data_IF_970083906039
#
_entry.id   IF_970083906039
#
_cell.length_a   1.000
_cell.length_b   1.000
_cell.length_c   1.000
_cell.angle_alpha   90.00
_cell.angle_beta   90.00
_cell.angle_gamma   90.00
#
_symmetry.space_group_name_H-M   'P 1'
#
loop_
_entity.id
_entity.type
_entity.pdbx_description
1 polymer ?
#
# COMPACT_ATOMS: atom_id res chain seq x y z
N UNK A 1 16.66 -18.13 -27.30
CA UNK A 1 17.55 -17.17 -26.79
C UNK A 1 17.26 -16.81 -25.16
N UNK A 2 17.80 -17.48 -24.55
CA UNK A 2 17.22 -16.92 -22.74
C UNK A 2 18.02 -15.99 -22.40
N UNK A 3 16.96 -14.27 -22.63
CA UNK A 3 17.43 -13.11 -21.98
C UNK A 3 17.81 -13.25 -20.56
N UNK A 4 18.95 -13.22 -20.33
CA UNK A 4 19.17 -12.27 -18.80
C UNK A 4 18.08 -12.01 -18.02
N UNK A 5 17.48 -12.68 -16.86
CA UNK A 5 16.61 -12.08 -16.29
C UNK A 5 17.14 -11.08 -15.21
N UNK A 6 16.53 -9.93 -15.42
CA UNK A 6 16.58 -8.51 -14.44
C UNK A 6 16.66 -9.16 -13.13
N UNK A 7 17.34 -8.31 -12.09
CA UNK A 7 17.33 -8.16 -11.04
C UNK A 7 16.21 -7.73 -10.44
N UNK A 8 15.26 -6.80 -10.58
CA UNK A 8 13.82 -5.96 -10.56
C UNK A 8 13.15 -4.92 -11.55
N UNK A 9 11.92 -5.29 -11.62
CA UNK A 9 10.89 -4.73 -12.46
C UNK A 9 10.67 -3.92 -11.54
N UNK A 10 10.63 -2.68 -11.58
CA UNK A 10 10.04 -1.17 -10.42
C UNK A 10 8.47 -1.06 -11.63
N UNK A 11 7.58 -1.24 -10.52
CA UNK A 11 6.25 -0.38 -10.59
C UNK A 11 5.46 0.32 -10.02
N UNK A 12 5.13 1.57 -10.83
CA UNK A 12 4.50 2.49 -10.45
C UNK A 12 3.09 2.83 -11.09
N UNK A 13 2.16 3.40 -10.01
CA UNK A 13 0.66 3.68 -10.69
C UNK A 13 0.80 4.91 -10.39
N UNK A 14 0.09 5.94 -11.32
CA UNK A 14 0.06 7.42 -11.58
C UNK A 14 -1.68 7.75 -11.47
N UNK A 15 -1.87 8.56 -10.72
CA UNK A 15 -2.90 9.23 -10.62
C UNK A 15 -3.06 10.55 -10.68
N UNK A 16 -3.05 11.69 -11.72
CA UNK A 16 -2.65 13.17 -10.82
C UNK A 16 -1.57 13.42 -10.19
N UNK A 17 -0.68 12.83 -10.49
CA UNK A 17 0.87 12.60 -9.90
C UNK A 17 1.49 13.63 -10.42
N UNK A 18 1.41 14.83 -11.44
CA UNK A 18 2.94 15.19 -12.27
C UNK A 18 3.60 16.29 -11.50
N UNK A 19 2.91 16.39 -9.87
CA UNK A 19 4.15 16.95 -9.10
C UNK A 19 5.33 16.37 -8.61
N UNK A 20 5.00 15.08 -8.40
CA UNK A 20 5.88 13.91 -7.57
C UNK A 20 6.67 13.40 -8.50
N UNK A 21 6.06 12.69 -9.40
CA UNK A 21 6.60 11.38 -10.34
C UNK A 21 7.65 11.54 -10.83
N UNK A 22 7.99 12.88 -11.51
CA UNK A 22 9.16 13.60 -11.88
C UNK A 22 10.38 12.88 -10.93
N UNK A 23 10.38 13.38 -9.65
CA UNK A 23 11.30 13.12 -8.49
C UNK A 23 11.32 11.84 -7.93
N UNK A 24 10.38 11.06 -8.23
CA UNK A 24 10.64 9.63 -7.98
C UNK A 24 11.39 8.84 -9.16
N UNK A 25 11.52 9.18 -10.48
CA UNK A 25 11.49 8.52 -11.32
C UNK A 25 13.20 8.91 -11.59
N UNK A 26 13.48 10.23 -10.96
CA UNK A 26 15.06 10.71 -11.28
C UNK A 26 15.97 9.99 -9.80
N UNK A 27 14.90 10.02 -8.72
CA UNK A 27 15.57 8.89 -7.49
C UNK A 27 16.41 7.48 -7.96
N UNK A 28 15.39 6.71 -8.97
CA UNK A 28 16.34 5.39 -9.18
C UNK A 28 16.90 5.37 -9.61
N UNK A 29 17.97 5.67 -10.80
CA UNK A 29 19.10 5.48 -11.00
C UNK A 29 19.97 5.01 -10.08
N UNK A 30 20.31 6.26 -8.81
CA UNK A 30 21.16 6.20 -7.81
C UNK A 30 20.75 4.98 -6.62
N UNK A 31 18.76 4.93 -6.91
CA UNK A 31 18.83 4.20 -5.47
C UNK A 31 18.96 2.40 -5.86
N UNK A 32 18.75 1.73 -7.43
CA UNK A 32 19.33 0.77 -7.77
C UNK A 32 20.89 0.58 -8.27
N UNK A 33 21.73 1.69 -8.10
CA UNK A 33 22.93 0.93 -7.79
C UNK A 33 23.60 0.13 -9.18
N UNK A 34 24.18 -0.82 -9.24
CA UNK A 34 24.70 -1.54 -10.33
C UNK A 34 23.60 -2.90 -10.61
N UNK A 35 22.49 -2.86 -10.09
CA UNK A 35 21.29 -4.06 -10.17
C UNK A 35 20.53 -3.93 -11.74
N UNK A 36 20.64 -4.54 -12.26
CA UNK A 36 19.58 -4.44 -13.82
C UNK A 36 18.16 -4.73 -13.40
N UNK A 37 17.44 -3.33 -14.16
CA UNK A 37 16.18 -3.23 -13.40
C UNK A 37 15.33 -2.47 -14.37
N UNK A 38 13.87 -2.77 -14.62
CA UNK A 38 13.10 -1.84 -15.55
C UNK A 38 11.76 -1.22 -14.89
N UNK A 39 11.44 -0.29 -15.67
CA UNK A 39 10.42 0.85 -14.98
C UNK A 39 9.45 0.66 -16.25
N UNK A 40 7.73 0.07 -15.02
CA UNK A 40 6.71 0.61 -15.82
C UNK A 40 5.81 1.41 -14.87
N UNK A 41 5.40 2.24 -15.73
CA UNK A 41 4.48 3.21 -14.88
C UNK A 41 2.92 2.83 -15.49
N UNK A 42 1.99 2.83 -15.01
CA UNK A 42 0.52 2.88 -15.26
C UNK A 42 0.17 4.13 -14.93
N UNK A 43 -0.37 5.25 -15.90
CA UNK A 43 -1.36 6.30 -15.66
C UNK A 43 -2.29 5.36 -15.45
N UNK A 44 -3.36 5.65 -14.36
CA UNK A 44 -4.91 5.46 -14.27
C UNK A 44 -5.60 6.44 -15.00
N UNK A 45 -5.31 7.25 -15.94
CA UNK A 45 -6.12 8.01 -16.50
C UNK A 45 -6.08 9.50 -16.11
N UNK A 46 -4.99 10.30 -15.84
CA UNK A 46 -4.52 11.25 -15.14
C UNK A 46 -5.53 12.59 -15.92
N UNK A 47 -5.70 13.46 -15.76
CA UNK A 47 -6.21 14.60 -16.12
C UNK A 47 -5.29 15.67 -15.94
N UNK A 48 -4.11 15.79 -15.09
CA UNK A 48 -3.43 16.85 -14.89
C UNK A 48 -2.24 17.36 -15.17
N UNK A 49 -1.84 16.43 -17.08
CA UNK A 49 -0.37 16.52 -17.15
C UNK A 49 0.68 15.63 -16.87
N UNK A 50 0.46 14.50 -16.10
CA UNK A 50 1.26 13.15 -15.58
C UNK A 50 1.58 12.55 -16.81
N UNK A 51 0.29 11.96 -18.08
CA UNK A 51 0.79 11.69 -18.98
C UNK A 51 1.35 12.02 -19.97
N UNK A 52 1.48 13.26 -20.33
CA UNK A 52 2.11 14.36 -21.23
C UNK A 52 4.28 14.55 -20.83
N UNK A 53 4.03 13.95 -19.10
CA UNK A 53 5.36 13.97 -18.79
C UNK A 53 6.02 13.07 -18.72
N UNK A 54 5.07 11.85 -18.72
CA UNK A 54 5.59 10.68 -18.42
C UNK A 54 6.18 9.96 -19.99
N UNK A 55 5.12 10.56 -21.30
CA UNK A 55 5.45 10.03 -22.38
C UNK A 55 6.57 10.86 -22.79
N UNK A 56 7.18 11.78 -22.24
CA UNK A 56 8.49 12.29 -22.88
C UNK A 56 9.90 11.40 -22.30
N UNK A 57 9.31 10.53 -22.01
CA UNK A 57 10.53 9.71 -20.75
C UNK A 57 10.90 8.50 -21.85
N UNK A 58 12.22 8.17 -21.86
CA UNK A 58 12.96 7.26 -22.16
C UNK A 58 13.20 5.75 -21.87
N UNK A 59 13.28 6.14 -20.76
CA UNK A 59 14.03 5.29 -19.34
C UNK A 59 12.29 4.71 -18.72
N UNK A 60 11.53 4.35 -19.16
CA UNK A 60 10.39 4.10 -18.34
C UNK A 60 9.45 3.11 -19.93
N UNK A 61 8.93 2.70 -19.31
CA UNK A 61 7.81 2.15 -19.61
C UNK A 61 6.08 2.24 -19.59
N UNK A 62 5.24 3.09 -20.30
CA UNK A 62 4.16 3.83 -20.13
C UNK A 62 2.96 2.84 -20.57
N UNK A 63 2.41 2.52 -19.37
CA UNK A 63 0.95 1.91 -19.79
C UNK A 63 -0.23 2.90 -19.73
N UNK A 64 -0.82 3.24 -20.47
CA UNK A 64 -2.42 4.18 -20.47
C UNK A 64 -3.32 2.99 -19.89
N UNK A 65 -4.30 3.66 -18.85
CA UNK A 65 -5.25 2.76 -18.15
C UNK A 65 -6.54 4.00 -17.77
N UNK A 66 -7.63 2.98 -17.91
CA UNK A 66 -8.72 4.10 -16.88
C UNK A 66 -8.13 3.30 -15.52
N UNK A 67 -8.64 4.58 -14.57
CA UNK A 67 -8.97 3.94 -13.33
C UNK A 67 -9.91 3.26 -12.61
N UNK A 68 -9.26 1.78 -12.75
CA UNK A 68 -9.95 0.74 -11.91
C UNK A 68 -9.19 0.01 -10.68
N UNK A 69 -8.46 0.87 -10.14
CA UNK A 69 -7.56 1.18 -8.50
C UNK A 69 -6.48 0.97 -8.67
N UNK A 70 -5.77 1.11 -7.44
CA UNK A 70 -4.60 1.15 -7.08
C UNK A 70 -4.15 -0.41 -6.95
N UNK A 71 -4.23 -1.40 -6.86
CA UNK A 71 -4.22 -3.32 -7.00
C UNK A 71 -4.35 -3.14 -8.61
N UNK A 72 -5.19 -3.16 -9.16
CA UNK A 72 -5.56 -3.03 -11.08
C UNK A 72 -3.90 -2.48 -12.03
N UNK A 73 -3.66 -1.62 -10.87
CA UNK A 73 -2.76 -0.85 -11.50
C UNK A 73 -1.80 -1.31 -11.29
N UNK A 74 -1.33 -2.18 -10.40
CA UNK A 74 0.04 -3.05 -9.90
C UNK A 74 0.18 -3.53 -10.81
N UNK A 75 -0.56 -4.93 -10.42
CA UNK A 75 -1.31 -6.17 -11.19
C UNK A 75 -1.08 -6.29 -13.24
N UNK A 76 -1.67 -4.88 -13.41
CA UNK A 76 -1.25 -4.68 -14.49
C UNK A 76 0.19 -4.19 -15.46
N UNK A 77 1.03 -3.55 -14.29
CA UNK A 77 2.05 -3.12 -14.55
C UNK A 77 2.96 -4.12 -14.45
N UNK A 78 2.98 -4.75 -13.44
CA UNK A 78 3.45 -6.30 -13.04
C UNK A 78 3.37 -7.12 -14.24
N UNK A 79 2.38 -7.51 -14.95
CA UNK A 79 2.14 -8.40 -16.48
C UNK A 79 3.17 -7.45 -17.18
N UNK A 80 2.85 -6.15 -17.69
CA UNK A 80 3.51 -5.23 -18.66
C UNK A 80 5.18 -5.32 -18.57
N UNK A 81 5.82 -5.63 -17.16
CA UNK A 81 7.27 -5.77 -16.76
C UNK A 81 7.95 -7.01 -17.40
N UNK A 82 8.95 -7.10 -18.09
CA UNK A 82 10.17 -8.34 -17.90
C UNK A 82 9.99 -9.04 -17.11
N UNK A 83 10.68 -10.14 -17.26
CA UNK A 83 11.04 -10.56 -16.22
C UNK A 83 11.96 -10.44 -15.50
N UNK A 84 11.76 -10.54 -14.06
CA UNK A 84 12.83 -9.97 -12.98
C UNK A 84 12.28 -10.86 -12.20
N UNK A 85 13.42 -10.98 -11.33
CA UNK A 85 13.59 -11.74 -9.71
C UNK A 85 12.51 -11.15 -8.41
N UNK A 86 12.38 -10.45 -8.36
CA UNK A 86 12.17 -8.88 -7.70
C UNK A 86 11.23 -8.14 -8.36
N UNK A 87 9.94 -7.45 -7.26
CA UNK A 87 9.13 -6.69 -8.02
C UNK A 87 9.22 -5.30 -6.60
N UNK A 88 9.28 -4.27 -7.47
CA UNK A 88 9.53 -3.02 -6.46
C UNK A 88 8.33 -2.20 -6.73
N UNK A 89 7.59 -2.13 -5.75
CA UNK A 89 6.18 -1.06 -5.51
C UNK A 89 6.65 -0.21 -5.48
N UNK A 90 6.18 0.69 -5.79
CA UNK A 90 6.07 2.12 -5.80
C UNK A 90 4.92 3.22 -5.51
N UNK A 91 4.67 4.07 -4.88
CA UNK A 91 3.68 5.48 -4.99
C UNK A 91 4.64 5.89 -5.77
N UNK A 92 3.89 7.19 -6.23
CA UNK A 92 4.51 8.39 -7.46
C UNK A 92 4.78 9.40 -6.20
N UNK A 93 4.61 9.50 -5.60
CA UNK A 93 4.83 10.38 -4.35
C UNK A 93 6.35 9.97 -3.52
N UNK A 94 7.27 9.17 -3.71
CA UNK A 94 7.77 8.53 -2.65
C UNK A 94 9.35 9.16 -3.52
N UNK A 95 10.22 8.75 -2.90
CA UNK A 95 11.81 8.91 -3.30
C UNK A 95 13.02 7.76 -2.63
N UNK A 96 13.72 7.27 -3.10
CA UNK A 96 14.59 5.90 -2.90
C UNK A 96 16.11 6.57 -2.47
N UNK A 97 16.53 6.75 -1.58
CA UNK A 97 18.00 6.59 -1.08
C UNK A 97 19.17 6.18 -2.06
N UNK A 98 20.07 6.57 -2.34
CA UNK A 98 21.34 5.55 -2.73
C UNK A 98 21.55 3.95 -2.02
N UNK A 99 21.47 3.26 -3.60
CA UNK A 99 21.56 1.85 -2.75
C UNK A 99 20.78 1.24 -2.19
N UNK A 100 19.69 1.91 -2.10
CA UNK A 100 18.33 1.23 -1.44
C UNK A 100 17.63 -0.14 -1.73
N UNK A 101 17.66 -0.02 -2.72
CA UNK A 101 17.38 -1.46 -3.48
C UNK A 101 17.90 -2.74 -3.05
N UNK A 102 19.36 -2.71 -3.64
CA UNK A 102 20.41 -3.52 -3.31
C UNK A 102 20.46 -3.75 -1.92
N UNK A 103 20.49 -2.77 -0.77
CA UNK A 103 19.89 -3.27 0.59
C UNK A 103 18.39 -4.21 0.82
N UNK A 104 17.77 -3.55 0.06
CA UNK A 104 16.29 -4.71 0.47
C UNK A 104 16.29 -5.36 -0.36
N UNK A 105 16.95 -5.64 -1.53
CA UNK A 105 16.96 -7.08 -1.95
C UNK A 105 17.94 -7.97 -1.25
N UNK A 106 18.97 -7.82 -0.30
CA UNK A 106 19.52 -8.46 0.94
C UNK A 106 18.69 -9.40 1.66
N UNK A 107 18.20 -8.18 2.25
CA UNK A 107 16.93 -8.74 3.16
C UNK A 107 15.73 -9.89 2.32
N UNK A 108 15.76 -9.51 0.86
CA UNK A 108 14.63 -10.47 0.15
C UNK A 108 15.38 -11.85 0.06
N UNK A 109 16.68 -12.07 0.27
CA UNK A 109 17.08 -12.92 -0.73
C UNK A 109 16.99 -13.98 0.70
N UNK A 110 16.85 -13.40 1.97
CA UNK A 110 16.48 -14.67 3.06
C UNK A 110 15.52 -15.56 3.00
N UNK A 111 15.82 -16.85 3.52
CA UNK A 111 14.58 -17.60 3.48
C UNK A 111 13.07 -17.57 3.97
N UNK A 112 12.35 -17.70 3.02
CA UNK A 112 10.66 -17.28 3.58
C UNK A 112 10.69 -15.76 4.05
N UNK A 113 11.29 -15.12 3.16
CA UNK A 113 11.17 -13.74 3.20
C UNK A 113 10.28 -13.33 1.87
N UNK A 114 9.12 -12.80 2.02
CA UNK A 114 8.42 -12.42 0.51
C UNK A 114 8.34 -10.55 0.25
N UNK A 115 8.47 -10.33 1.21
CA UNK A 115 8.11 -8.54 1.14
C UNK A 115 9.47 -7.82 2.44
N UNK A 116 9.65 -7.06 1.47
CA UNK A 116 10.66 -6.07 2.12
C UNK A 116 10.07 -4.44 1.97
N UNK A 117 9.99 -3.93 3.52
CA UNK A 117 9.85 -2.28 3.89
C UNK A 117 10.50 -2.06 4.02
N UNK A 118 11.17 -0.69 3.33
CA UNK A 118 12.40 0.10 4.14
C UNK A 118 12.11 1.15 4.92
N UNK A 119 12.81 1.68 5.34
CA UNK A 119 12.72 3.13 6.63
C UNK A 119 12.58 4.02 5.56
N UNK A 120 11.20 4.83 6.27
CA UNK A 120 10.93 5.90 5.17
C UNK A 120 10.67 6.93 6.38
N UNK A 121 10.98 8.25 5.89
CA UNK A 121 10.91 9.70 6.50
C UNK A 121 9.91 10.35 5.61
N UNK A 122 9.03 11.37 5.97
CA UNK A 122 8.51 12.87 5.64
C UNK A 122 9.69 13.29 5.34
N UNK A 123 8.90 14.23 4.60
CA UNK A 123 9.50 15.90 4.09
C UNK A 123 10.78 16.13 5.34
N UNK A 124 10.36 16.45 5.96
CA UNK A 124 11.14 17.26 7.41
C UNK A 124 12.10 16.28 7.72
N UNK A 125 12.67 14.86 7.94
CA UNK A 125 13.25 14.17 8.16
C UNK A 125 12.92 13.12 9.27
N UNK A 126 11.80 13.71 9.63
CA UNK A 126 11.19 12.79 11.11
C UNK A 126 10.52 11.54 10.19
N UNK A 127 10.81 10.48 11.15
CA UNK A 127 10.29 9.20 10.91
C UNK A 127 9.23 8.45 10.50
N UNK A 128 8.67 8.33 9.13
CA UNK A 128 7.45 8.23 8.94
C UNK A 128 7.18 6.71 9.57
N UNK A 129 6.11 6.66 10.53
CA UNK A 129 5.74 5.25 11.27
C UNK A 129 4.93 4.06 9.92
N UNK A 130 5.37 3.60 9.18
CA UNK A 130 5.13 2.60 8.01
C UNK A 130 4.57 1.55 8.53
N UNK A 131 5.09 0.97 9.82
CA UNK A 131 5.03 -0.56 9.69
C UNK A 131 3.38 -0.53 11.09
N UNK A 132 2.74 -1.62 10.29
CA UNK A 132 1.67 -1.71 11.05
C UNK A 132 1.44 -3.63 11.45
N UNK A 133 0.46 -3.52 12.63
CA UNK A 133 0.40 -5.23 12.88
C UNK A 133 -1.20 -5.36 12.69
N UNK A 134 -1.67 -6.42 12.00
CA UNK A 134 -2.80 -6.87 11.88
C UNK A 134 -3.83 -6.68 12.16
N UNK A 135 -4.89 -6.61 11.59
CA UNK A 135 -6.63 -5.77 12.04
C UNK A 135 -7.23 -7.17 13.37
N UNK A 136 -7.49 -6.68 14.29
CA UNK A 136 -8.03 -7.23 15.18
C UNK A 136 -9.20 -6.08 15.79
N UNK A 137 -10.48 -6.96 16.68
CA UNK A 137 -11.27 -6.36 17.28
C UNK A 137 -11.05 -5.41 18.22
N UNK A 138 -9.95 -5.57 19.14
CA UNK A 138 -9.11 -4.98 20.31
C UNK A 138 -8.24 -3.49 19.49
N UNK A 139 -7.99 -3.85 18.33
CA UNK A 139 -7.11 -2.51 17.36
C UNK A 139 -8.40 -1.74 16.86
N UNK A 140 -9.19 -2.37 16.53
CA UNK A 140 -10.25 -1.50 16.03
C UNK A 140 -10.86 -0.46 16.91
N UNK A 141 -11.42 -1.05 18.11
CA UNK A 141 -11.84 -0.43 19.03
C UNK A 141 -11.99 0.33 19.57
N UNK A 142 -10.35 1.51 18.49
CA UNK A 142 -9.78 2.63 19.23
C UNK A 142 -9.34 2.77 21.24
N UNK A 143 -9.23 1.24 21.39
CA UNK A 143 -8.47 0.96 22.82
C UNK A 143 -7.23 2.04 22.69
N UNK A 144 -6.43 2.13 21.47
CA UNK A 144 -5.53 2.49 21.17
C UNK A 144 -5.08 3.54 22.46
N UNK A 145 -6.01 4.96 22.69
CA UNK A 145 -5.55 5.24 23.91
C UNK A 145 -5.46 5.38 25.03
N UNK A 146 -5.41 3.89 25.71
CA UNK A 146 -4.58 2.86 26.82
C UNK A 146 -3.43 3.29 26.95
N UNK A 147 -2.84 3.92 25.66
CA UNK A 147 -1.14 3.36 25.34
C UNK A 147 -0.57 2.26 25.30
N UNK A 148 -1.30 1.11 25.43
CA UNK A 148 -0.75 -0.26 25.14
C UNK A 148 -0.73 -1.06 24.28
N UNK A 149 0.46 -1.12 23.55
CA UNK A 149 1.18 -1.06 21.94
C UNK A 149 -0.11 -2.80 21.59
N UNK A 150 -0.38 -3.62 22.13
CA UNK A 150 -1.49 -4.83 21.51
C UNK A 150 -2.90 -4.09 20.84
N UNK A 151 -3.20 -2.78 21.17
CA UNK A 151 -4.50 -2.19 20.97
C UNK A 151 -4.26 -1.36 20.00
N UNK A 152 -3.19 -0.99 19.19
CA UNK A 152 -2.22 0.09 18.17
C UNK A 152 -2.35 -0.64 17.68
N UNK A 153 -2.82 -0.76 16.22
CA UNK A 153 -2.18 -1.12 14.84
C UNK A 153 -1.43 -0.31 14.00
N UNK A 154 -1.19 1.16 14.34
CA UNK A 154 0.28 1.88 13.95
C UNK A 154 0.94 1.17 14.79
N UNK A 155 2.36 1.23 14.43
CA UNK A 155 3.69 0.94 15.29
C UNK A 155 4.50 2.16 15.18
N UNK A 156 3.76 3.07 16.20
CA UNK A 156 4.95 4.57 16.90
C UNK A 156 6.18 4.17 17.44
N UNK A 157 6.64 3.65 18.50
CA UNK A 157 7.58 3.28 19.06
C UNK A 157 9.13 3.39 18.24
N UNK A 158 9.78 4.17 18.30
CA UNK A 158 10.89 4.79 17.58
C UNK A 158 11.91 3.35 17.32
N UNK A 159 12.04 2.67 18.27
CA UNK A 159 12.97 1.52 18.88
C UNK A 159 12.59 0.20 17.87
N UNK A 160 11.36 0.54 17.35
CA UNK A 160 10.97 -0.78 16.44
C UNK A 160 11.42 -0.40 14.97
N UNK A 161 11.88 0.52 14.54
CA UNK A 161 12.80 1.03 13.30
C UNK A 161 14.39 0.98 13.68
N UNK A 162 15.06 0.80 14.61
CA UNK A 162 15.89 0.76 14.69
C UNK A 162 16.68 -0.70 14.08
N UNK A 163 15.70 -1.69 14.17
CA UNK A 163 16.33 -3.50 14.00
C UNK A 163 15.48 -3.71 12.78
N UNK A 164 16.30 -4.26 12.02
CA UNK A 164 15.47 -5.63 10.67
C UNK A 164 14.75 -6.90 11.74
N UNK A 165 13.43 -6.80 11.50
CA UNK A 165 12.38 -7.47 11.79
C UNK A 165 11.20 -8.02 10.77
N UNK A 166 10.73 -8.71 11.58
CA UNK A 166 9.33 -9.07 10.67
C UNK A 166 8.28 -8.54 11.40
N UNK A 167 6.90 -7.88 10.23
CA UNK A 167 6.41 -7.14 11.13
C UNK A 167 4.68 -8.12 9.99
N UNK A 168 3.63 -7.78 10.84
CA UNK A 168 2.43 -7.98 9.74
C UNK A 168 2.18 -7.49 8.50
N UNK A 169 2.47 -6.15 8.78
CA UNK A 169 2.39 -5.51 6.99
C UNK A 169 2.70 -4.26 7.27
N UNK A 170 3.17 -3.36 6.04
CA UNK A 170 4.10 -2.07 6.35
C UNK A 170 2.79 -1.12 5.39
N UNK A 171 2.94 -0.43 5.47
CA UNK A 171 2.07 0.80 4.16
C UNK A 171 2.60 0.95 2.72
N UNK A 172 2.03 0.59 1.92
CA UNK A 172 2.02 0.42 0.06
C UNK A 172 2.64 0.81 -0.34
N UNK A 173 3.01 2.17 0.18
CA UNK A 173 4.33 3.12 -0.84
C UNK A 173 5.19 2.80 -1.37
N UNK A 174 6.04 1.82 -0.66
CA UNK A 174 7.50 1.03 -1.31
C UNK A 174 7.51 -0.57 -0.51
N UNK A 175 7.24 -0.86 -1.36
CA UNK A 175 7.42 -2.67 -0.76
C UNK A 175 8.12 -3.15 -1.70
N UNK A 176 9.22 -4.00 -1.91
CA UNK A 176 10.42 -4.82 -2.39
C UNK A 176 9.39 -6.61 -1.99
N UNK A 177 9.12 -7.14 -3.45
CA UNK A 177 8.68 -8.25 -2.98
C UNK A 177 9.35 -9.38 -3.97
N UNK A 178 9.45 -10.35 -3.83
CA UNK A 178 10.01 -11.28 -4.18
C UNK A 178 8.77 -12.24 -5.33
N UNK A 179 9.06 -12.20 -6.75
CA UNK A 179 8.20 -12.18 -7.78
C UNK A 179 7.36 -13.35 -7.52
N UNK A 180 8.22 -15.00 -7.06
CA UNK A 180 7.69 -16.03 -6.94
C UNK A 180 6.32 -15.86 -5.40
N UNK A 181 6.39 -15.38 -4.67
CA UNK A 181 5.75 -14.64 -3.85
C UNK A 181 4.69 -14.49 -4.68
N UNK A 182 4.28 -12.81 -5.45
CA UNK A 182 3.40 -11.87 -6.09
C UNK A 182 2.96 -12.95 -6.72
N UNK A 183 3.64 -14.08 -7.61
CA UNK A 183 2.84 -15.23 -8.03
C UNK A 183 1.78 -16.06 -7.86
N UNK A 184 2.84 -16.56 -6.29
CA UNK A 184 2.12 -17.82 -5.56
C UNK A 184 0.37 -17.18 -5.17
N UNK A 185 0.18 -15.73 -5.02
CA UNK A 185 -0.60 -15.20 -4.72
C UNK A 185 -1.17 -14.53 -6.05
N UNK A 186 -1.10 -15.15 -6.89
CA UNK A 186 -2.19 -14.37 -8.05
C UNK A 186 -2.35 -12.76 -8.04
N UNK A 187 -1.20 -11.69 -7.33
CA UNK A 187 -0.70 -10.77 -7.13
C UNK A 187 -1.56 -10.00 -6.49
N UNK A 188 -1.75 -8.83 -6.38
CA UNK A 188 -2.92 -8.14 -5.30
C UNK A 188 -4.44 -8.46 -5.76
N UNK A 189 -5.32 -8.19 -4.36
CA UNK A 189 -6.82 -8.25 -4.79
C UNK A 189 -7.61 -6.98 -5.40
N UNK A 190 -8.02 -6.99 -6.67
CA UNK A 190 -8.14 -5.67 -7.17
C UNK A 190 -9.30 -5.17 -6.81
N UNK A 191 -10.23 -6.11 -5.94
CA UNK A 191 -11.37 -6.04 -5.45
C UNK A 191 -11.60 -4.69 -4.55
N UNK A 192 -10.20 -4.67 -4.06
CA UNK A 192 -9.59 -3.52 -3.32
C UNK A 192 -9.36 -1.96 -4.12
N UNK A 193 -10.08 -1.44 -4.95
CA UNK A 193 -10.00 -0.09 -5.66
C UNK A 193 -8.75 -0.02 -4.96
N UNK A 194 -8.82 1.30 -3.66
CA UNK A 194 -7.86 1.77 -2.75
C UNK A 194 -7.70 1.30 -1.43
N UNK A 195 -6.38 1.11 -0.93
CA UNK A 195 -6.35 0.91 0.57
C UNK A 195 -6.59 -0.49 1.35
N UNK A 196 -6.14 -1.11 1.74
CA UNK A 196 -6.22 -2.58 2.54
C UNK A 196 -5.88 -3.25 1.39
N UNK A 197 -5.54 -2.92 0.09
CA UNK A 197 -5.26 -4.25 -1.19
C UNK A 197 -3.68 -4.50 -0.58
N UNK A 198 -2.81 -3.55 -0.17
CA UNK A 198 -1.46 -4.21 0.76
C UNK A 198 -1.17 -4.93 1.80
N UNK A 199 -2.67 -4.35 2.54
CA UNK A 199 -2.53 -5.31 4.03
C UNK A 199 -3.18 -6.97 3.32
N UNK A 200 -4.27 -6.95 2.74
CA UNK A 200 -5.02 -8.21 2.31
C UNK A 200 -3.74 -9.08 1.66
N UNK A 201 -2.47 -8.41 0.84
CA UNK A 201 -1.79 -8.75 0.17
C UNK A 201 -0.94 -9.75 1.38
N UNK A 202 0.15 -9.02 2.09
CA UNK A 202 0.84 -8.97 3.37
C UNK A 202 0.43 -9.90 3.64
N UNK A 203 -0.80 -10.29 4.31
CA UNK A 203 -1.45 -11.10 5.46
C UNK A 203 -1.70 -12.71 4.50
N UNK A 204 -2.00 -12.55 3.33
CA UNK A 204 -2.00 -13.88 2.28
C UNK A 204 -0.66 -14.34 2.44
N UNK A 205 -0.05 -13.28 1.82
CA UNK A 205 1.64 -13.54 1.92
C UNK A 205 2.39 -14.34 3.43
N UNK A 206 1.81 -14.22 3.93
CA UNK A 206 2.01 -14.24 5.89
C UNK A 206 1.16 -16.35 5.71
N UNK A 207 0.04 -15.86 5.22
CA UNK A 207 -0.79 -17.70 5.30
C UNK A 207 -0.30 -18.33 4.56
N UNK A 208 0.38 -17.92 3.39
CA UNK A 208 1.28 -18.40 2.42
C UNK A 208 2.69 -18.85 3.13
N UNK A 209 2.93 -18.70 3.91
CA UNK A 209 4.86 -18.65 4.86
C UNK A 209 5.52 -18.10 4.49
N UNK A 210 5.12 -16.60 3.57
CA UNK A 210 6.30 -15.74 3.21
C UNK A 210 5.82 -14.58 4.35
N UNK A 211 7.32 -14.48 4.99
CA UNK A 211 7.15 -13.75 5.68
C UNK A 211 7.34 -11.81 4.65
N UNK A 212 6.90 -11.00 6.01
CA UNK A 212 7.05 -9.07 5.66
C UNK A 212 8.31 -9.12 6.67
N UNK A 213 9.08 -8.56 5.78
CA UNK A 213 10.70 -8.11 6.72
C UNK A 213 10.52 -6.18 6.48
N UNK A 214 10.87 -5.94 7.84
CA UNK A 214 11.06 -3.83 7.81
C UNK A 214 12.87 -4.15 8.00
N UNK A 215 13.09 -3.54 6.73
CA UNK A 215 14.62 -3.05 7.06
C UNK A 215 15.20 -2.19 7.53
N UNK A 216 15.96 -1.52 8.38
CA UNK A 216 16.34 0.05 8.48
C UNK A 216 17.38 0.15 7.65
N UNK A 217 18.27 -0.60 7.28
CA UNK A 217 19.22 -0.23 6.10
C UNK A 217 19.15 0.59 4.91
N UNK A 218 17.85 -0.20 4.69
CA UNK A 218 17.54 1.46 2.92
C UNK A 218 16.67 2.06 3.22
N UNK A 219 16.67 3.62 2.79
CA UNK A 219 16.26 4.49 3.38
C UNK A 219 15.41 5.38 2.15
N UNK A 220 14.42 5.83 2.08
CA UNK A 220 13.30 6.55 1.52
C UNK A 220 12.75 7.41 2.09
N UNK A 221 12.24 8.73 1.12
CA UNK A 221 11.00 9.64 1.55
C UNK A 221 9.67 9.25 1.27
N UNK A 222 8.68 9.16 1.67
CA UNK A 222 7.35 9.69 0.97
C UNK A 222 6.66 10.86 1.82
N UNK A 223 6.51 11.79 1.02
CA UNK A 223 5.71 13.23 0.91
C UNK A 223 3.71 12.47 1.20
N UNK A 224 3.52 11.84 1.12
CA UNK A 224 2.64 11.37 1.38
C UNK A 224 1.15 12.17 1.62
N UNK A 225 -0.50 11.54 1.29
CA UNK A 225 -1.27 12.29 0.68
C UNK A 225 -1.42 12.88 -1.00
N UNK A 226 -0.85 12.05 -1.19
CA UNK A 226 -1.10 12.16 -2.81
C UNK A 226 -2.60 11.79 -3.23
N UNK A 227 -3.29 10.80 -2.48
CA UNK A 227 -4.52 10.31 -2.97
C UNK A 227 -5.47 11.33 -2.01
N UNK A 228 -4.71 12.04 -1.42
CA UNK A 228 -5.72 13.29 -0.86
C UNK A 228 -6.54 12.88 0.10
N UNK A 229 -6.76 13.33 1.58
CA UNK A 229 -7.98 13.02 2.48
C UNK A 229 -9.41 13.30 2.49
N UNK A 230 -9.85 13.01 1.06
CA UNK A 230 -11.47 13.13 1.43
C UNK A 230 -12.26 12.26 2.26
N UNK A 231 -13.36 13.04 1.87
CA UNK A 231 -14.44 12.21 2.53
C UNK A 231 -15.00 10.74 2.09
N UNK A 232 -14.79 10.85 0.84
CA UNK A 232 -15.05 9.44 0.03
C UNK A 232 -13.62 8.39 0.60
N UNK A 233 -12.44 9.16 0.43
CA UNK A 233 -11.53 7.99 0.91
C UNK A 233 -11.11 7.77 1.47
N UNK A 234 -11.33 8.27 2.88
CA UNK A 234 -11.93 7.73 3.90
C UNK A 234 -13.23 6.55 4.19
N UNK A 235 -13.70 6.88 3.54
CA UNK A 235 -15.21 6.17 3.56
C UNK A 235 -14.81 4.64 3.24
N UNK A 236 -14.22 4.90 1.64
CA UNK A 236 -13.72 3.83 1.14
C UNK A 236 -12.34 2.62 2.26
N UNK A 237 -11.51 3.53 2.99
CA UNK A 237 -10.60 3.13 3.85
C UNK A 237 -11.45 2.17 5.15
N UNK A 238 -12.06 2.61 5.57
CA UNK A 238 -12.95 2.14 6.49
C UNK A 238 -14.10 1.28 6.40
N UNK A 239 -14.57 0.78 5.17
CA UNK A 239 -15.26 0.35 4.59
C UNK A 239 -14.57 -1.01 3.83
N UNK A 240 -13.29 -1.03 3.65
CA UNK A 240 -12.22 -1.52 2.80
C UNK A 240 -12.14 -2.76 4.06
N UNK A 241 -11.43 -1.83 5.00
CA UNK A 241 -10.82 -2.43 6.53
C UNK A 241 -11.85 -3.54 7.14
N UNK A 242 -13.19 -3.50 7.06
CA UNK A 242 -14.48 -4.51 7.28
C UNK A 242 -14.44 -5.12 6.75
N UNK A 243 -14.27 -5.25 5.52
CA UNK A 243 -14.26 -5.83 4.33
C UNK A 243 -13.13 -7.09 4.38
N UNK A 244 -11.91 -6.58 4.48
CA UNK A 244 -10.91 -7.40 4.88
C UNK A 244 -10.79 -8.35 6.02
N UNK A 245 -11.26 -7.71 7.02
CA UNK A 245 -11.71 -8.19 8.46
C UNK A 245 -12.71 -9.44 8.33
N UNK A 246 -13.50 -9.08 7.30
CA UNK A 246 -15.06 -10.26 7.65
C UNK A 246 -14.04 -11.51 6.62
N UNK A 247 -13.55 -11.45 5.61
CA UNK A 247 -12.64 -12.31 4.76
C UNK A 247 -11.91 -13.15 5.53
N UNK A 248 -10.88 -12.35 6.33
CA UNK A 248 -10.51 -13.36 7.65
C UNK A 248 -10.94 -14.21 8.48
N UNK A 249 -12.18 -13.27 8.98
CA UNK A 249 -12.52 -14.02 10.39
C UNK A 249 -13.92 -13.88 10.72
N UNK A 250 -14.77 -14.03 9.45
CA UNK A 250 -15.99 -14.59 8.82
C UNK A 250 -17.35 -13.14 9.59
N UNK A 251 -18.87 -13.85 9.05
CA UNK A 251 -19.28 -12.90 9.50
C UNK A 251 -19.90 -12.00 10.69
N UNK A 252 -19.81 -13.37 12.18
CA UNK A 252 -20.20 -13.19 13.14
C UNK A 252 -19.00 -11.89 13.94
N UNK A 253 -17.65 -12.00 13.57
CA UNK A 253 -16.94 -11.54 13.88
C UNK A 253 -16.72 -9.93 13.09
N UNK A 254 -17.08 -10.10 11.81
CA UNK A 254 -17.14 -8.63 11.04
C UNK A 254 -18.55 -7.67 11.63
N UNK A 255 -19.27 -8.57 12.08
CA UNK A 255 -20.50 -7.64 12.41
C UNK A 255 -20.03 -6.87 13.97
N UNK A 256 -19.04 -7.40 14.49
CA UNK A 256 -18.25 -6.78 15.54
C UNK A 256 -17.32 -6.11 15.35
N UNK A 257 -16.62 -6.06 14.41
CA UNK A 257 -15.80 -4.89 13.94
C UNK A 257 -16.63 -3.70 13.72
N UNK A 258 -17.82 -3.78 12.49
CA UNK A 258 -18.44 -2.83 12.13
C UNK A 258 -18.79 -2.01 13.03
N UNK A 259 -19.56 -3.24 14.10
CA UNK A 259 -20.19 -2.27 15.22
C UNK A 259 -19.14 -1.30 15.87
N UNK A 260 -17.64 -1.68 16.16
CA UNK A 260 -16.37 -0.84 16.49
C UNK A 260 -16.11 -0.01 15.76
N UNK A 261 -15.87 0.17 14.56
CA UNK A 261 -16.19 1.06 13.27
C UNK A 261 -17.03 2.40 13.77
N UNK A 262 -18.13 1.67 13.66
CA UNK A 262 -19.64 2.78 13.79
C UNK A 262 -19.10 3.94 14.85
N UNK A 263 -18.95 2.56 15.89
CA UNK A 263 -18.42 3.53 17.60
C UNK A 263 -17.11 4.56 17.45
N UNK A 264 -16.14 4.01 16.98
CA UNK A 264 -14.71 5.01 16.79
C UNK A 264 -15.44 6.18 15.64
N UNK A 265 -16.10 6.38 14.48
CA UNK A 265 -16.19 6.92 13.67
C UNK A 265 -17.66 8.17 14.37
N UNK A 266 -18.58 7.37 15.17
CA UNK A 266 -19.32 8.51 15.89
C UNK A 266 -18.52 9.30 16.86
N UNK A 267 -17.69 9.04 17.81
CA UNK A 267 -16.42 9.57 18.22
C UNK A 267 -15.53 10.66 17.59
N UNK A 268 -15.47 10.29 16.87
CA UNK A 268 -14.51 11.34 15.96
C UNK A 268 -15.26 12.48 15.04
N UNK A 269 -16.36 11.78 14.99
CA UNK A 269 -17.65 13.04 14.20
C UNK A 269 -18.00 13.77 15.47
N UNK A 270 -18.30 13.46 16.53
CA UNK A 270 -18.95 14.12 17.90
C UNK A 270 -17.37 15.15 17.93
N UNK A 271 -16.06 14.92 17.92
CA UNK A 271 -15.33 16.01 18.35
C UNK A 271 -14.72 16.29 17.10
N UNK A 272 -15.76 16.59 15.95
CA UNK A 272 -15.41 17.40 15.24
C UNK A 272 -14.87 17.01 13.73
N UNK A 273 -14.68 16.22 13.52
CA UNK A 273 -13.99 15.22 12.38
C UNK A 273 -15.38 15.19 11.01
N UNK A 274 -15.07 16.11 10.40
CA UNK A 274 -16.49 16.27 9.36
C UNK A 274 -16.47 15.05 8.14
N UNK A 275 -15.40 14.43 8.00
CA UNK A 275 -15.52 12.86 7.40
C UNK A 275 -15.98 12.07 7.62
N UNK A 276 -16.32 12.09 9.14
CA UNK A 276 -16.48 10.56 9.47
C UNK A 276 -18.10 10.75 9.94
N UNK A 277 -18.49 11.82 9.90
CA UNK A 277 -20.18 11.91 9.62
C UNK A 277 -20.74 11.12 7.89
N UNK A 278 -19.94 11.51 7.13
CA UNK A 278 -20.21 11.28 5.43
C UNK A 278 -19.70 9.45 5.88
N UNK A 279 -19.12 9.18 6.35
CA UNK A 279 -18.73 7.42 6.59
C UNK A 279 -19.80 7.02 7.45
N UNK A 280 -20.18 7.52 8.64
CA UNK A 280 -21.20 7.37 9.09
C UNK A 280 -22.47 6.43 8.62
N UNK A 281 -23.13 7.65 7.47
CA UNK A 281 -23.93 7.64 6.54
C UNK A 281 -23.53 6.36 5.50
N UNK A 282 -22.42 6.75 4.90
CA UNK A 282 -22.11 5.71 4.02
C UNK A 282 -22.25 3.67 4.34
N UNK A 283 -21.53 3.37 6.43
CA UNK A 283 -21.83 2.65 6.60
C UNK A 283 -23.41 1.93 6.63
N UNK A 284 -24.23 2.79 7.42
CA UNK A 284 -25.68 2.49 6.59
C UNK A 284 -26.49 2.61 5.89
N UNK A 285 -25.90 3.25 4.76
CA UNK A 285 -26.33 3.35 3.32
C UNK A 285 -25.74 2.85 2.58
N UNK A 286 -25.52 1.64 1.79
CA UNK A 286 -24.93 1.27 0.79
C UNK A 286 -24.72 2.15 -0.54
N UNK A 287 -26.04 2.92 -0.50
CA UNK A 287 -26.34 4.20 -2.01
C UNK A 287 -25.29 5.09 -1.49
N UNK A 288 -24.89 5.18 -0.65
CA UNK A 288 -24.04 6.81 -0.47
C UNK A 288 -22.32 6.11 -0.48
N UNK A 289 -22.53 4.76 -0.88
CA UNK A 289 -20.66 4.23 -0.91
C UNK A 289 -20.06 4.76 -2.59
N UNK A 290 -18.97 5.21 -2.05
CA UNK A 290 -18.23 5.25 -3.12
C UNK A 290 -18.49 4.28 -4.17
N UNK A 291 -18.78 4.40 -5.35
CA UNK A 291 -18.93 3.65 -6.62
C UNK A 291 -18.06 2.37 -6.87
N UNK A 292 -16.27 2.96 -6.61
CA UNK A 292 -15.53 2.10 -7.05
C UNK A 292 -15.23 1.18 -6.14
N UNK A 293 -16.38 0.79 -4.88
CA UNK A 293 -16.43 0.01 -4.35
C UNK A 293 -17.78 -1.38 -4.78
N UNK A 294 -17.89 -0.66 -5.56
CA UNK A 294 -19.32 -1.72 -6.55
C UNK A 294 -20.45 -1.66 -6.07
N UNK A 295 -21.59 -1.91 -6.77
CA UNK A 295 -23.24 -1.79 -5.90
C UNK A 295 -23.22 -2.95 -4.91
N UNK A 296 -23.59 -2.49 -3.95
CA UNK A 296 -23.91 -3.58 -2.74
C UNK A 296 -25.13 -2.88 -2.16
N UNK A 297 -26.33 -3.67 -1.82
CA UNK A 297 -27.52 -3.42 -0.74
C UNK A 297 -26.82 -4.26 0.52
N UNK A 298 -25.93 -4.81 1.02
CA UNK A 298 -25.73 -5.33 2.14
C UNK A 298 -25.21 -4.36 2.83
N UNK A 299 -25.88 -3.95 4.24
CA UNK A 299 -25.01 -3.31 5.45
C UNK A 299 -23.32 -3.30 5.45
N UNK A 300 -23.50 -4.84 6.17
CA UNK A 300 -21.83 -5.47 5.90
C UNK A 300 -21.30 -5.64 4.71
N UNK A 301 -19.92 -4.84 4.30
CA UNK A 301 -19.07 -4.65 3.24
C UNK A 301 -19.04 -6.37 2.85
N UNK A 302 -18.76 -6.20 1.54
CA UNK A 302 -18.75 -7.70 0.95
C UNK A 302 -17.26 -7.33 0.41
#
# INVERSE_FOLDING_TARGET
>A
MTGASLDVAAVVVTYNSSRHVTALLDSLPKAFGSLTYSVVVVDNGSADGTTDLLARRSDIELVRSINDGYAAGINRAVLASPAASAILILNPDATLDADAVPRMLESLQRPGVGIVAPRVEEEDGSLSPTLRRGPTLGRVGGLSFTGLPVFAERIEDPSEYESEHEVDWAVGAILLVDRRCFEALNGLDESFFLYSEETDFSLRARDAGWATVYTPHAGAMHIGGGSGESAATHTMQMLNRVRLYRRRAGDLRAWLYFGMTVLVELRRAVLGQRTSWTTLRALFRPSLRPPQLGASTAILPR
#
